data_IF_623619107771
#
_entry.id   IF_623619107771
#
_cell.length_a   1.000
_cell.length_b   1.000
_cell.length_c   1.000
_cell.angle_alpha   90.00
_cell.angle_beta   90.00
_cell.angle_gamma   90.00
#
_symmetry.space_group_name_H-M   'P 1'
#
loop_
_entity.id
_entity.type
_entity.pdbx_description
1 polymer ?
#
# COMPACT_ATOMS: atom_id res chain seq x y z
N UNK A 1 -14.22 8.43 -14.36
CA UNK A 1 -13.70 9.19 -13.67
C UNK A 1 -12.79 9.05 -12.11
N UNK A 2 -13.28 7.98 -11.67
CA UNK A 2 -13.32 7.13 -10.28
C UNK A 2 -11.49 6.39 -10.36
N UNK A 3 -10.59 6.42 -11.56
CA UNK A 3 -9.36 6.03 -11.09
C UNK A 3 -8.74 6.75 -11.03
N UNK A 4 -8.98 8.34 -11.15
CA UNK A 4 -8.49 9.76 -10.61
C UNK A 4 -7.84 9.79 -9.09
N UNK A 5 -8.97 8.40 -8.48
CA UNK A 5 -8.76 8.65 -6.68
C UNK A 5 -7.58 7.25 -6.69
N UNK A 6 -7.26 6.64 -7.65
CA UNK A 6 -6.14 6.07 -7.45
C UNK A 6 -4.64 6.70 -7.83
N UNK A 7 -5.22 7.27 -9.02
CA UNK A 7 -3.51 8.20 -9.30
C UNK A 7 -3.31 9.28 -8.02
N UNK A 8 -4.79 10.02 -7.48
CA UNK A 8 -4.65 10.88 -6.17
C UNK A 8 -4.01 10.46 -5.08
N UNK A 9 -4.28 8.60 -4.74
CA UNK A 9 -4.06 7.98 -4.07
C UNK A 9 -2.20 8.00 -3.65
N UNK A 10 -2.06 7.35 -4.81
CA UNK A 10 -0.40 6.98 -5.41
C UNK A 10 0.26 8.27 -5.38
N UNK A 11 0.21 9.44 -5.65
CA UNK A 11 0.85 10.31 -6.10
C UNK A 11 0.86 11.12 -4.08
N UNK A 12 -0.39 10.93 -4.03
CA UNK A 12 -1.03 11.49 -2.29
C UNK A 12 0.30 10.44 -1.65
N UNK A 13 0.35 9.49 -1.61
CA UNK A 13 1.24 8.58 -1.07
C UNK A 13 2.69 9.11 -1.24
N UNK A 14 3.45 8.82 -2.44
CA UNK A 14 4.55 9.41 -2.97
C UNK A 14 5.28 10.32 -2.18
N UNK A 15 4.47 11.31 -2.17
CA UNK A 15 4.65 12.95 -1.56
C UNK A 15 5.11 12.52 -0.36
N UNK A 16 4.20 12.11 1.06
CA UNK A 16 3.97 11.51 2.13
C UNK A 16 5.28 10.99 2.21
N UNK A 17 5.68 10.00 1.51
CA UNK A 17 7.16 9.45 1.53
C UNK A 17 8.17 10.55 1.09
N UNK A 18 8.18 11.15 0.08
CA UNK A 18 9.43 12.04 -0.11
C UNK A 18 9.29 12.99 0.78
N UNK A 19 8.46 13.48 1.42
CA UNK A 19 8.46 14.76 2.56
C UNK A 19 9.40 14.29 4.15
N UNK A 20 8.89 13.00 4.23
CA UNK A 20 9.74 11.83 5.19
C UNK A 20 10.84 11.76 5.03
N UNK A 21 11.53 11.32 3.79
CA UNK A 21 12.81 11.33 3.17
C UNK A 21 13.29 12.52 2.95
N UNK A 22 13.08 14.00 2.88
CA UNK A 22 13.70 14.97 3.19
C UNK A 22 13.85 15.65 4.28
N UNK A 23 13.01 15.24 5.38
CA UNK A 23 12.81 15.98 6.86
C UNK A 23 13.44 15.01 7.98
N UNK A 24 13.74 13.23 7.54
CA UNK A 24 14.92 12.40 8.31
C UNK A 24 15.65 11.95 7.77
N UNK A 25 16.16 12.18 6.15
CA UNK A 25 16.98 11.66 5.54
C UNK A 25 16.75 10.15 5.10
N UNK A 26 18.04 9.29 4.17
CA UNK A 26 17.72 8.17 3.80
C UNK A 26 17.82 7.29 5.59
N UNK A 27 17.15 5.12 4.58
CA UNK A 27 17.04 4.63 5.61
C UNK A 27 18.05 4.40 6.36
N UNK A 28 17.92 4.14 7.65
CA UNK A 28 19.63 3.37 8.42
C UNK A 28 19.01 1.92 9.05
N UNK A 29 17.91 1.31 8.71
CA UNK A 29 18.34 -0.13 9.44
C UNK A 29 16.59 -0.75 8.07
N UNK A 30 16.65 -2.09 8.29
CA UNK A 30 16.74 -2.88 7.10
C UNK A 30 14.86 -2.43 7.28
N UNK A 31 14.16 -2.21 8.75
CA UNK A 31 12.99 -2.15 9.10
C UNK A 31 12.41 -1.20 8.12
N UNK A 32 13.58 0.15 8.29
CA UNK A 32 13.25 1.02 7.20
C UNK A 32 12.95 1.03 5.64
N UNK A 33 13.81 0.68 5.01
CA UNK A 33 13.87 -0.13 4.20
C UNK A 33 12.62 -0.73 3.94
N UNK A 34 12.06 -1.60 4.80
CA UNK A 34 10.80 -2.60 4.21
C UNK A 34 10.02 -1.53 4.28
N UNK A 35 9.52 -0.81 5.14
CA UNK A 35 8.44 0.26 5.20
C UNK A 35 8.28 1.15 4.26
N UNK A 36 9.60 1.51 3.69
CA UNK A 36 9.74 2.63 2.74
C UNK A 36 9.43 2.19 1.52
N UNK A 37 10.09 0.73 0.87
CA UNK A 37 9.40 0.10 -0.35
C UNK A 37 8.43 -0.08 -0.45
N UNK A 38 7.89 -0.76 0.26
CA UNK A 38 6.05 -1.02 0.73
C UNK A 38 5.71 0.14 0.22
N UNK A 39 5.55 1.22 0.90
CA UNK A 39 4.66 2.58 0.57
C UNK A 39 5.36 3.04 -1.06
N UNK A 40 6.65 2.94 -0.68
CA UNK A 40 7.03 3.82 -2.53
C UNK A 40 6.73 2.49 -3.48
N UNK A 41 6.64 1.33 -3.61
CA UNK A 41 5.95 0.64 -4.69
C UNK A 41 4.49 0.36 -4.52
N UNK A 42 3.64 0.55 -3.88
CA UNK A 42 2.60 0.77 -3.19
C UNK A 42 2.31 1.95 -4.00
N UNK A 43 2.62 2.97 -3.44
CA UNK A 43 2.14 4.41 -4.87
C UNK A 43 2.70 4.41 -5.92
N UNK A 44 3.51 3.55 -6.52
CA UNK A 44 3.84 3.57 -7.84
C UNK A 44 3.12 2.59 -8.33
N UNK A 45 2.59 1.44 -7.87
CA UNK A 45 1.14 0.74 -8.39
C UNK A 45 0.10 1.72 -8.54
N UNK A 46 -0.50 2.37 -7.23
CA UNK A 46 -1.84 2.99 -7.58
C UNK A 46 -1.94 4.02 -8.40
N UNK A 47 -0.47 4.83 -8.68
CA UNK A 47 -0.41 5.72 -9.85
C UNK A 47 -0.57 4.84 -11.40
N UNK A 48 -0.13 3.87 -11.47
CA UNK A 48 0.29 2.88 -12.86
C UNK A 48 -1.60 2.26 -13.06
N UNK A 49 -2.13 1.89 -12.04
CA UNK A 49 -4.02 1.30 -12.02
C UNK A 49 -4.40 2.68 -11.90
N UNK A 50 -4.18 3.43 -12.13
CA UNK A 50 -5.08 5.17 -12.43
C UNK A 50 -4.83 5.57 -13.57
N UNK A 51 -3.73 5.07 -14.64
CA UNK A 51 -3.22 5.68 -15.80
C UNK A 51 -3.75 4.61 -16.56
N UNK A 52 -3.25 3.03 -16.38
CA UNK A 52 -3.38 2.39 -17.12
C UNK A 52 -4.24 1.62 -17.07
N UNK A 53 -5.22 0.71 -17.91
CA UNK A 53 -5.87 -0.63 -17.84
C UNK A 53 -5.18 -1.55 -17.52
N UNK A 54 -4.21 -1.70 -17.94
CA UNK A 54 -3.28 -3.37 -17.68
C UNK A 54 -1.92 -3.43 -17.89
N UNK A 55 -1.29 -4.09 -17.66
CA UNK A 55 -0.08 -4.18 -17.78
C UNK A 55 0.14 -5.36 -18.44
N UNK A 56 0.84 -5.94 -19.44
CA UNK A 56 1.42 -7.14 -19.63
C UNK A 56 2.75 -7.32 -19.48
N UNK A 57 2.74 -9.07 -18.94
CA UNK A 57 3.90 -9.32 -17.95
C UNK A 57 4.13 -10.63 -19.30
N UNK A 58 5.16 -11.14 -19.93
CA UNK A 58 5.66 -11.47 -20.77
C UNK A 58 3.57 -12.58 -21.78
N UNK A 59 3.08 -13.53 -21.56
CA UNK A 59 2.11 -14.12 -22.33
C UNK A 59 1.08 -13.76 -21.34
N UNK A 60 0.97 -12.92 -20.37
CA UNK A 60 -0.04 -12.79 -19.36
C UNK A 60 -0.51 -11.22 -19.39
N UNK A 61 -1.62 -10.84 -19.02
CA UNK A 61 -1.90 -9.48 -18.85
C UNK A 61 -2.56 -9.43 -16.94
N UNK A 62 -1.79 -8.45 -16.31
CA UNK A 62 -2.74 -7.81 -15.15
C UNK A 62 -3.39 -6.78 -15.47
N UNK A 63 -5.11 -6.98 -15.17
CA UNK A 63 -5.90 -5.75 -15.33
C UNK A 63 -5.82 -4.49 -13.73
N UNK A 64 -5.73 -3.64 -14.37
CA UNK A 64 -6.09 -2.29 -13.76
C UNK A 64 -6.25 -3.11 -11.65
N UNK A 65 -7.06 -3.46 -11.67
CA UNK A 65 -7.88 -3.52 -10.41
C UNK A 65 -6.95 -4.79 -9.61
N UNK A 66 -6.18 -5.67 -10.69
CA UNK A 66 -4.60 -6.64 -10.05
C UNK A 66 -3.92 -5.67 -9.56
N UNK A 67 -3.34 -5.04 -10.36
CA UNK A 67 -2.45 -4.16 -10.17
C UNK A 67 -2.75 -3.25 -8.39
N UNK A 68 -3.92 -2.68 -8.90
CA UNK A 68 -3.95 -1.96 -7.28
C UNK A 68 -4.39 -2.87 -6.12
N UNK A 69 -4.83 -4.28 -6.30
CA UNK A 69 -4.59 -4.89 -5.26
C UNK A 69 -3.07 -5.42 -4.58
N UNK A 70 -2.24 -5.63 -5.88
CA UNK A 70 -1.08 -5.97 -5.22
C UNK A 70 -0.44 -4.50 -4.23
N UNK A 71 -0.76 -3.24 -5.35
CA UNK A 71 -0.69 -1.87 -4.13
C UNK A 71 -0.89 -2.29 -2.92
N UNK A 72 -2.29 -2.16 -2.62
CA UNK A 72 -2.74 -2.94 -1.08
C UNK A 72 -1.75 -3.44 -0.56
N UNK A 73 -1.69 -4.56 -0.98
CA UNK A 73 -1.10 -5.29 -0.74
C UNK A 73 0.73 -5.08 -0.07
N UNK A 74 1.49 -4.33 -0.86
CA UNK A 74 2.51 -3.85 -1.06
C UNK A 74 1.95 -2.79 0.39
N UNK A 75 1.38 -1.96 0.39
CA UNK A 75 1.21 -1.07 1.20
C UNK A 75 0.75 -1.37 3.16
N UNK A 76 0.24 -2.47 2.78
CA UNK A 76 -0.16 -3.31 3.94
C UNK A 76 1.44 -4.14 4.80
N UNK A 77 1.88 -5.09 4.10
CA UNK A 77 3.16 -5.28 4.26
C UNK A 77 4.10 -4.15 4.20
N UNK A 78 4.39 -2.74 3.77
CA UNK A 78 5.10 -1.75 4.84
C UNK A 78 4.43 -1.31 6.49
N UNK A 79 3.29 -1.61 5.94
CA UNK A 79 2.41 -0.94 7.45
C UNK A 79 3.12 -2.13 8.64
N UNK A 80 2.94 -3.07 8.26
CA UNK A 80 3.29 -4.10 8.78
C UNK A 80 4.73 -3.98 9.51
N UNK A 81 5.64 -3.67 8.82
CA UNK A 81 7.23 -3.36 8.94
C UNK A 81 7.25 -2.23 9.64
N UNK A 82 6.17 -0.93 9.67
CA UNK A 82 6.34 0.34 10.37
C UNK A 82 5.76 -0.35 11.63
N UNK A 83 4.94 -0.48 11.88
CA UNK A 83 4.10 -1.21 13.45
C UNK A 83 4.68 -2.75 13.78
N UNK A 84 5.53 -3.19 13.29
CA UNK A 84 6.16 -4.18 14.19
C UNK A 84 6.74 -4.23 15.87
N UNK A 85 6.25 -4.89 16.50
CA UNK A 85 6.56 -4.37 18.07
C UNK A 85 7.84 -4.27 18.49
N UNK A 86 8.51 -3.50 18.92
CA UNK A 86 9.78 -3.40 19.20
C UNK A 86 10.29 -3.94 21.19
N UNK A 87 11.47 -5.42 20.94
CA UNK A 87 11.43 -5.23 22.49
C UNK A 87 11.68 -3.81 23.43
N UNK A 88 11.39 -3.94 24.66
CA UNK A 88 11.44 -2.93 25.55
C UNK A 88 10.74 -1.67 24.97
N UNK A 89 9.86 -1.80 24.34
CA UNK A 89 8.61 -0.32 24.12
C UNK A 89 7.66 -0.45 25.77
N UNK A 90 7.06 0.99 25.37
CA UNK A 90 5.89 0.68 26.64
C UNK A 90 4.70 0.69 26.26
N UNK A 91 3.81 0.04 27.33
CA UNK A 91 2.96 -0.95 27.09
C UNK A 91 1.45 0.11 25.79
N UNK A 92 1.52 1.26 26.14
CA UNK A 92 0.65 2.34 25.05
C UNK A 92 1.24 2.24 24.04
N UNK A 93 2.40 2.11 23.69
CA UNK A 93 3.29 1.98 21.93
C UNK A 93 3.16 0.98 21.17
N UNK A 94 3.06 -0.36 22.19
CA UNK A 94 2.58 -1.48 21.67
C UNK A 94 1.04 -2.18 21.64
N UNK A 95 0.12 -0.84 22.63
CA UNK A 95 -1.15 -1.01 22.40
C UNK A 95 -1.47 -0.44 20.42
N UNK A 96 -0.46 0.76 20.21
CA UNK A 96 -0.86 1.67 18.97
C UNK A 96 -0.49 0.63 17.95
N UNK A 97 0.45 0.14 18.08
CA UNK A 97 1.54 -0.70 17.06
C UNK A 97 -0.03 -1.92 17.06
N UNK A 98 -0.25 -3.03 17.63
CA UNK A 98 -1.25 -4.28 18.12
C UNK A 98 -2.57 -3.09 16.90
N UNK A 99 -2.85 -2.04 17.67
CA UNK A 99 -4.20 -1.48 17.15
C UNK A 99 -3.90 -1.63 15.52
N UNK A 100 -2.99 -0.85 15.17
CA UNK A 100 -2.79 -0.43 13.57
C UNK A 100 -2.82 -1.50 12.98
N UNK A 101 -1.87 -2.67 13.56
CA UNK A 101 -1.75 -3.97 12.79
C UNK A 101 -3.35 -4.78 12.59
N UNK A 102 -4.22 -4.87 13.59
CA UNK A 102 -5.13 -5.51 13.54
C UNK A 102 -6.40 -4.57 12.29
N UNK A 103 -6.33 -3.48 12.74
CA UNK A 103 -7.38 -2.29 12.21
C UNK A 103 -6.48 -2.39 10.27
N UNK A 104 -5.90 -1.74 10.10
CA UNK A 104 -5.31 -0.98 9.11
C UNK A 104 -4.65 -1.79 7.85
N UNK A 105 -3.83 -2.57 8.79
CA UNK A 105 -2.95 -3.98 8.18
C UNK A 105 -3.90 -4.82 7.59
N UNK A 106 -4.89 -5.38 8.47
CA UNK A 106 -6.04 -6.14 7.78
C UNK A 106 -6.79 -5.78 6.71
N UNK A 107 -6.93 -4.47 7.12
CA UNK A 107 -7.95 -3.65 6.12
C UNK A 107 -7.38 -3.99 4.43
N UNK A 108 -6.01 -3.44 4.42
CA UNK A 108 -4.83 -3.28 3.32
C UNK A 108 -5.41 -4.32 2.53
N UNK A 109 -4.58 -5.58 3.36
CA UNK A 109 -4.28 -6.95 3.09
C UNK A 109 -6.13 -7.79 2.94
N UNK A 110 -6.57 -7.04 3.19
CA UNK A 110 -8.60 -7.64 2.64
C UNK A 110 -8.86 -6.82 1.41
N UNK A 111 -8.58 -5.30 0.98
CA UNK A 111 -8.67 -4.85 0.13
C UNK A 111 -7.79 -5.61 -1.45
N UNK A 112 -6.29 -5.45 -0.97
CA UNK A 112 -5.63 -5.81 -1.74
C UNK A 112 -6.32 -7.55 -2.49
N UNK A 113 -6.23 -8.18 -1.34
CA UNK A 113 -6.88 -9.55 -1.93
C UNK A 113 -8.78 -9.44 -2.74
N UNK A 114 -9.51 -8.53 -2.19
CA UNK A 114 -10.67 -8.60 -2.83
C UNK A 114 -10.68 -7.80 -4.48
N UNK A 115 -9.56 -6.80 -4.36
CA UNK A 115 -9.34 -6.01 -5.58
C UNK A 115 -8.60 -7.17 -6.82
N UNK A 116 -7.57 -8.23 -5.85
CA UNK A 116 -7.51 -8.74 -7.36
C UNK A 116 -8.47 -10.20 -7.99
N UNK A 117 -9.10 -10.38 -6.42
CA UNK A 117 -10.31 -10.98 -6.68
C UNK A 117 -11.46 -10.49 -7.50
N UNK A 118 -11.26 -9.15 -8.02
CA UNK A 118 -12.33 -8.65 -9.01
C UNK A 118 -13.27 -8.08 -8.58
N UNK A 119 -13.09 -7.59 -6.94
CA UNK A 119 -13.81 -7.01 -5.88
C UNK A 119 -15.15 -7.71 -5.94
N UNK A 120 -15.31 -8.77 -5.14
CA UNK A 120 -16.29 -9.63 -4.42
C UNK A 120 -17.24 -9.06 -3.45
N UNK A 121 -16.55 -8.49 -2.90
CA UNK A 121 -16.97 -6.72 -1.45
C UNK A 121 -17.35 -5.99 -1.73
N UNK A 122 -16.06 -5.67 -2.88
CA UNK A 122 -15.89 -3.76 -2.75
C UNK A 122 -16.27 -4.00 -4.62
N UNK A 123 -17.69 -3.22 -5.14
CA UNK A 123 -18.18 -3.42 -6.40
C UNK A 123 -17.01 -2.44 -7.01
N UNK A 124 -16.23 -2.97 -7.63
CA UNK A 124 -14.87 -2.45 -8.69
C UNK A 124 -15.31 -1.72 -9.78
N UNK A 125 -16.83 -2.46 -10.30
CA UNK A 125 -17.79 -1.94 -11.65
C UNK A 125 -17.79 -0.76 -11.81
N UNK A 126 -18.13 0.16 -10.83
CA UNK A 126 -18.09 1.49 -10.59
C UNK A 126 -17.34 2.08 -10.42
N UNK A 127 -16.10 1.91 -10.83
CA UNK A 127 -14.86 2.39 -10.87
C UNK A 127 -13.95 2.61 -12.08
N UNK A 128 -14.77 1.87 -13.22
CA UNK A 128 -14.57 2.66 -14.82
C UNK A 128 -14.99 3.51 -15.36
#
# INVERSE_FOLDING_TARGET
MKRWFLFGLGVFNLLIFAVLMALFGPPDHLRQVGWMAGFAVGGLLFIFAGLRDSLAIGSKSIEWHGITGIGYICFGIGMLAMTAPRPGGSREALFFDVFAMVTMVSMMLFLGVDFIRGGVHLDISKWN
#
